data_IF_434449715002
#
_entry.id   IF_434449715002
#
_cell.length_a   1.000
_cell.length_b   1.000
_cell.length_c   1.000
_cell.angle_alpha   90.00
_cell.angle_beta   90.00
_cell.angle_gamma   90.00
#
_symmetry.space_group_name_H-M   'P 1'
#
loop_
_entity.id
_entity.type
_entity.pdbx_description
1 polymer ?
#
# COMPACT_ATOMS: atom_id res chain seq x y z
N UNK A 1 8.68 23.89 -9.70
CA UNK A 1 8.19 22.35 -9.21
C UNK A 1 8.14 21.87 -7.91
N UNK A 2 7.34 20.70 -7.51
CA UNK A 2 7.52 20.50 -6.18
C UNK A 2 8.25 19.27 -5.79
N UNK A 3 9.37 19.17 -5.26
CA UNK A 3 10.13 18.31 -4.91
C UNK A 3 9.77 17.47 -3.36
N UNK A 4 8.29 16.94 -3.65
CA UNK A 4 8.27 16.26 -2.17
C UNK A 4 8.40 15.40 -1.95
N UNK A 5 9.33 14.31 -2.72
CA UNK A 5 10.04 13.11 -2.64
C UNK A 5 11.71 13.42 -2.57
N UNK A 6 12.58 14.70 -2.93
CA UNK A 6 13.63 15.18 -2.97
C UNK A 6 13.99 15.25 -1.38
N UNK A 7 15.56 15.34 -1.02
CA UNK A 7 15.65 15.75 0.62
C UNK A 7 17.27 16.92 0.02
N UNK A 8 17.02 17.92 -0.42
CA UNK A 8 18.56 18.91 -0.46
C UNK A 8 19.14 18.63 0.76
N UNK A 9 20.61 18.60 0.09
CA UNK A 9 21.71 18.06 1.21
C UNK A 9 21.14 17.07 1.80
N UNK A 10 19.98 16.24 2.00
CA UNK A 10 19.88 15.21 2.78
C UNK A 10 19.93 13.61 2.10
N UNK A 11 19.16 12.62 3.12
CA UNK A 11 19.39 11.33 2.35
C UNK A 11 17.76 11.19 1.90
N UNK A 12 17.74 10.21 0.55
CA UNK A 12 16.95 9.63 0.06
C UNK A 12 16.72 8.23 0.17
N UNK A 13 15.59 7.62 0.72
CA UNK A 13 15.44 6.30 0.69
C UNK A 13 14.99 5.39 -0.37
N UNK A 14 15.93 4.72 -1.49
CA UNK A 14 15.20 4.29 -2.04
C UNK A 14 14.33 2.74 -1.63
N UNK A 15 12.38 3.63 -1.40
CA UNK A 15 12.28 2.21 -1.04
C UNK A 15 11.70 1.06 -1.84
N UNK A 16 12.03 1.36 -3.28
CA UNK A 16 11.78 -0.11 -3.85
C UNK A 16 12.96 -1.47 -4.01
N UNK A 17 14.28 -0.85 -3.68
CA UNK A 17 15.36 -1.57 -3.52
C UNK A 17 15.20 -2.38 -2.55
N UNK A 18 14.08 -2.13 -1.11
CA UNK A 18 13.97 -3.70 -0.56
C UNK A 18 13.11 -4.37 -1.38
N UNK A 19 13.92 -6.02 -0.73
CA UNK A 19 13.27 -6.59 -1.17
C UNK A 19 13.20 -7.54 -0.33
N UNK A 20 13.37 -7.58 0.74
CA UNK A 20 13.76 -8.44 2.14
C UNK A 20 12.20 -9.04 2.74
N UNK A 21 10.79 -8.58 1.78
CA UNK A 21 9.86 -8.74 2.37
C UNK A 21 8.59 -8.99 1.33
N UNK A 22 7.70 -10.39 0.99
CA UNK A 22 7.29 -10.85 0.60
C UNK A 22 6.19 -10.66 0.94
N UNK A 23 5.13 -10.55 -0.27
CA UNK A 23 3.56 -10.03 0.45
C UNK A 23 3.17 -11.63 0.80
N UNK A 24 2.07 -11.34 1.74
CA UNK A 24 1.30 -12.47 2.33
C UNK A 24 -0.10 -12.17 2.38
N UNK A 25 -0.97 -13.06 1.71
CA UNK A 25 -2.35 -13.03 1.32
C UNK A 25 -3.22 -13.84 2.19
N UNK A 26 -4.23 -13.54 3.55
CA UNK A 26 -4.59 -13.68 4.26
C UNK A 26 -6.26 -14.48 3.90
N UNK A 27 -6.21 -15.87 3.47
CA UNK A 27 -7.79 -15.98 3.25
C UNK A 27 -8.41 -16.32 4.43
N UNK A 28 -9.55 -15.66 4.60
CA UNK A 28 -10.30 -16.00 6.05
C UNK A 28 -11.66 -15.01 5.39
N UNK A 29 -12.92 -15.02 6.48
CA UNK A 29 -13.86 -14.17 6.89
C UNK A 29 -13.69 -12.80 6.41
N UNK A 30 -12.51 -12.00 6.68
CA UNK A 30 -12.19 -10.78 5.97
C UNK A 30 -10.60 -10.71 5.85
N UNK A 31 -10.64 -10.90 4.11
CA UNK A 31 -9.39 -11.10 3.32
C UNK A 31 -8.63 -10.17 3.30
N UNK A 32 -7.15 -9.97 3.53
CA UNK A 32 -6.49 -9.01 3.64
C UNK A 32 -4.87 -9.61 2.82
N UNK A 33 -3.96 -8.05 2.54
CA UNK A 33 -2.39 -8.78 1.90
C UNK A 33 -1.70 -7.67 2.94
N UNK A 34 -0.97 -8.26 3.46
CA UNK A 34 0.24 -7.49 3.70
C UNK A 34 1.36 -7.17 3.14
N UNK A 35 1.98 -6.07 3.06
CA UNK A 35 3.11 -5.46 1.77
C UNK A 35 3.42 -4.29 1.86
N UNK A 36 4.65 -4.43 1.74
CA UNK A 36 6.02 -3.56 2.16
C UNK A 36 5.42 -2.44 1.17
N UNK A 37 5.92 -1.11 2.16
CA UNK A 37 5.08 0.27 1.02
C UNK A 37 5.76 0.87 -0.13
N UNK A 38 7.10 0.24 -0.15
CA UNK A 38 7.67 0.19 -1.70
C UNK A 38 7.09 -0.74 -2.61
N UNK A 39 6.35 -1.80 -2.12
CA UNK A 39 5.79 -2.24 -3.81
C UNK A 39 4.57 -1.20 -4.55
N UNK A 40 4.45 -1.49 -5.74
CA UNK A 40 3.70 -1.02 -6.37
C UNK A 40 2.41 -1.53 -5.62
N UNK A 41 1.26 -1.07 -6.53
CA UNK A 41 -0.17 -1.15 -6.27
C UNK A 41 -0.01 -2.45 -7.40
N UNK A 42 -0.28 -2.28 -8.40
CA UNK A 42 0.12 -3.46 -9.73
C UNK A 42 0.55 -5.11 -9.16
N UNK A 43 2.00 -4.83 -8.48
CA UNK A 43 2.32 -6.25 -7.66
C UNK A 43 1.56 -6.84 -7.34
N UNK A 44 0.25 -5.67 -6.02
CA UNK A 44 -0.60 -6.42 -5.17
C UNK A 44 -1.33 -6.65 -6.24
N UNK A 45 -2.09 -6.13 -6.95
CA UNK A 45 -2.83 -6.90 -7.92
C UNK A 45 -2.93 -8.06 -8.39
N UNK A 46 -1.35 -8.07 -8.93
CA UNK A 46 -1.14 -9.61 -9.80
C UNK A 46 -0.91 -10.51 -8.31
N UNK A 47 -0.85 -10.43 -7.31
CA UNK A 47 -0.39 -11.40 -5.73
C UNK A 47 -1.85 -11.78 -5.88
N UNK A 48 -2.44 -10.32 -4.79
CA UNK A 48 -4.39 -10.80 -5.15
C UNK A 48 -5.13 -11.86 -5.88
N UNK A 49 -4.85 -11.53 -7.42
CA UNK A 49 -5.39 -12.36 -8.44
C UNK A 49 -5.70 -13.57 -8.33
N UNK A 50 -3.89 -14.11 -7.98
CA UNK A 50 -3.70 -15.62 -7.85
C UNK A 50 -4.60 -15.99 -6.70
N UNK A 51 -5.32 -15.58 -5.55
CA UNK A 51 -6.39 -16.14 -4.69
C UNK A 51 -8.13 -15.62 -4.95
N UNK A 52 -8.01 -14.85 -6.30
CA UNK A 52 -9.41 -14.53 -6.25
C UNK A 52 -9.58 -13.00 -5.98
N UNK A 53 -9.12 -12.39 -5.41
CA UNK A 53 -8.91 -11.13 -4.26
C UNK A 53 -8.16 -9.72 -5.12
N UNK A 54 -8.96 -8.95 -4.70
CA UNK A 54 -8.40 -7.56 -5.62
C UNK A 54 -8.87 -6.33 -4.75
N UNK A 55 -8.30 -5.55 -4.16
CA UNK A 55 -8.41 -4.45 -3.34
C UNK A 55 -9.75 -3.68 -4.07
N UNK A 56 -10.11 -3.38 -2.36
CA UNK A 56 -11.51 -2.62 -2.64
C UNK A 56 -10.90 -1.14 -3.14
N UNK A 57 -10.25 -0.41 -2.91
CA UNK A 57 -10.28 1.19 -3.73
C UNK A 57 -8.74 1.32 -4.01
N UNK A 58 -8.84 1.82 -5.27
CA UNK A 58 -7.40 2.22 -6.32
C UNK A 58 -7.09 3.64 -6.53
N UNK A 59 -6.12 3.37 -7.25
CA UNK A 59 -5.62 4.76 -8.07
C UNK A 59 -5.83 4.36 -9.52
N UNK A 60 -5.60 5.82 -10.30
CA UNK A 60 -6.66 5.26 -11.83
C UNK A 60 -4.90 5.34 -11.91
N UNK A 61 -3.62 4.59 -11.58
CA UNK A 61 -2.43 4.84 -12.22
C UNK A 61 -1.46 3.61 -11.11
N UNK A 62 -1.51 2.52 -11.47
CA UNK A 62 -1.10 1.15 -10.75
C UNK A 62 0.48 1.57 -10.61
N UNK A 63 1.31 1.78 -10.94
CA UNK A 63 2.77 2.34 -10.85
C UNK A 63 2.92 3.46 -9.87
N UNK A 64 2.17 3.62 -8.99
CA UNK A 64 2.38 4.27 -7.68
C UNK A 64 3.03 3.59 -6.64
N UNK A 65 3.86 3.59 -5.71
CA UNK A 65 4.05 2.80 -4.53
C UNK A 65 3.20 2.86 -3.61
N UNK A 66 2.67 1.99 -2.54
CA UNK A 66 1.84 1.60 -1.32
C UNK A 66 1.81 3.31 -0.31
N UNK A 67 3.07 3.18 -0.06
CA UNK A 67 3.37 4.14 1.29
C UNK A 67 3.35 5.96 0.64
N UNK A 68 3.69 5.41 -0.76
CA UNK A 68 3.43 7.48 -1.38
C UNK A 68 1.91 7.46 -1.67
N UNK A 69 0.88 6.38 -2.28
CA UNK A 69 -0.86 7.12 -1.55
C UNK A 69 -1.09 6.78 -0.97
N UNK A 70 -0.82 6.14 0.52
CA UNK A 70 -1.40 6.13 1.58
C UNK A 70 -0.74 7.51 2.16
N UNK A 71 0.22 8.09 1.96
CA UNK A 71 0.73 9.32 2.31
C UNK A 71 0.06 10.24 2.14
N UNK A 72 -1.15 10.37 0.95
CA UNK A 72 -1.91 11.56 0.25
C UNK A 72 -3.57 10.91 0.32
N UNK A 73 -3.94 9.82 -0.24
CA UNK A 73 -4.84 9.65 0.28
C UNK A 73 -5.19 8.22 -0.49
N UNK A 74 -5.01 8.20 -2.06
CA UNK A 74 -5.11 7.48 -3.16
C UNK A 74 -6.62 7.15 -3.60
N UNK A 75 -7.37 8.45 -4.61
CA UNK A 75 -8.59 8.31 -4.79
C UNK A 75 -8.81 7.65 -6.49
N UNK A 76 -9.86 7.42 -6.87
CA UNK A 76 -10.37 6.77 -7.77
C UNK A 76 -11.53 6.43 -7.82
N UNK A 77 -12.38 5.93 -9.12
CA UNK A 77 -13.60 5.68 -8.94
C UNK A 77 -14.74 4.84 -8.12
N UNK A 78 -13.83 4.29 -7.31
CA UNK A 78 -14.63 3.19 -6.53
C UNK A 78 -14.36 3.98 -5.28
N UNK A 79 -14.10 5.25 -4.51
CA UNK A 79 -14.18 5.85 -3.70
C UNK A 79 -15.77 6.32 -3.01
N UNK A 80 -16.62 6.41 -4.11
CA UNK A 80 -17.47 6.66 -3.62
C UNK A 80 -18.76 5.21 -2.72
N UNK A 81 -18.16 4.41 -3.15
CA UNK A 81 -18.84 2.83 -2.21
C UNK A 81 -17.47 2.34 -1.09
N UNK A 82 -16.40 2.47 -1.59
CA UNK A 82 -15.25 1.97 -0.74
C UNK A 82 -14.52 3.19 0.24
N UNK A 83 -14.26 3.87 0.02
CA UNK A 83 -13.75 5.03 0.61
C UNK A 83 -12.20 5.36 -0.10
N UNK A 84 -11.28 6.04 0.29
CA UNK A 84 -9.93 6.59 -0.45
C UNK A 84 -9.53 4.65 -0.01
N UNK A 85 -8.17 5.03 -0.54
CA UNK A 85 -6.77 3.73 -0.23
C UNK A 85 -6.62 3.91 1.03
N UNK A 86 -6.75 5.19 1.97
CA UNK A 86 -6.31 5.40 3.15
C UNK A 86 -7.81 4.83 4.07
N UNK A 87 -8.68 4.67 3.56
CA UNK A 87 -9.73 4.26 4.65
C UNK A 87 -9.79 2.45 4.51
N UNK A 88 -9.26 1.99 3.63
CA UNK A 88 -8.81 0.31 3.40
C UNK A 88 -7.61 -0.42 4.22
N UNK A 89 -6.90 0.33 5.14
CA UNK A 89 -5.54 -0.05 5.72
C UNK A 89 -6.27 -0.37 6.68
N UNK A 90 -5.99 -1.51 7.52
CA UNK A 90 -5.82 -1.91 8.50
C UNK A 90 -4.85 -1.38 9.49
N UNK A 91 -3.51 -2.14 9.02
CA UNK A 91 -2.60 -1.47 9.74
C UNK A 91 -1.39 -1.16 9.02
N UNK A 92 -0.66 -0.62 9.87
CA UNK A 92 0.38 0.31 9.36
C UNK A 92 1.84 0.22 10.08
N UNK A 93 2.88 0.00 9.38
CA UNK A 93 3.86 -0.43 10.38
C UNK A 93 5.13 1.24 9.61
N UNK A 94 5.25 1.72 10.64
CA UNK A 94 6.02 2.96 10.64
C UNK A 94 7.34 3.50 11.40
N UNK A 95 8.21 3.90 10.50
CA UNK A 95 9.47 4.04 11.34
C UNK A 95 9.16 5.53 11.76
N UNK A 96 8.95 5.98 13.02
CA UNK A 96 8.86 7.55 13.86
C UNK A 96 10.32 7.98 13.30
N UNK A 97 10.00 9.31 13.08
CA UNK A 97 11.90 10.30 13.85
C UNK A 97 12.32 10.19 14.93
N UNK A 98 11.77 8.99 15.58
CA UNK A 98 12.32 8.96 17.41
C UNK A 98 12.47 7.66 17.94
N UNK A 99 12.74 6.48 16.44
CA UNK A 99 13.30 5.43 15.99
C UNK A 99 12.15 4.45 17.31
N UNK A 100 11.35 4.54 16.60
CA UNK A 100 10.14 3.33 17.23
C UNK A 100 9.59 2.74 16.42
N UNK A 101 9.85 1.37 16.16
CA UNK A 101 9.18 0.42 15.86
C UNK A 101 8.13 -0.35 16.09
N UNK A 102 6.99 -0.43 15.45
CA UNK A 102 5.50 -1.25 15.15
C UNK A 102 5.26 -1.76 13.86
N UNK A 103 5.42 -2.87 14.12
CA UNK A 103 5.04 -4.08 12.83
C UNK A 103 4.03 -4.33 12.04
N UNK A 104 4.54 -4.46 10.74
CA UNK A 104 3.33 -4.77 9.44
C UNK A 104 2.11 -3.77 8.84
N UNK A 105 1.83 -3.92 7.43
CA UNK A 105 1.02 -2.87 6.65
C UNK A 105 0.33 -3.64 5.87
N UNK A 106 -0.91 -3.17 6.05
CA UNK A 106 -1.95 -4.30 5.63
C UNK A 106 -3.25 -3.46 5.00
N UNK A 107 -3.11 -4.08 3.41
CA UNK A 107 -4.51 -3.56 2.88
C UNK A 107 -5.92 -4.63 2.36
N UNK A 108 -6.81 -3.76 3.01
CA UNK A 108 -7.96 -4.72 2.76
C UNK A 108 -8.32 -5.05 1.68
N UNK A 109 -8.73 -6.53 1.34
CA UNK A 109 -8.46 -7.56 0.29
C UNK A 109 -10.45 -7.94 0.15
N UNK A 110 -11.17 -7.52 -1.08
CA UNK A 110 -12.42 -7.79 -1.79
C UNK A 110 -12.31 -8.60 -2.13
N UNK A 111 -13.55 -9.86 -2.75
CA UNK A 111 -13.49 -10.56 -3.61
C UNK A 111 -14.23 -10.01 -4.78
N UNK A 112 -14.06 -10.35 -6.04
CA UNK A 112 -13.91 -9.80 -7.09
C UNK A 112 -15.43 -10.43 -7.69
N UNK A 113 -16.56 -10.66 -6.59
CA UNK A 113 -17.88 -10.84 -7.18
C UNK A 113 -18.97 -9.53 -7.17
#
# INVERSE_FOLDING_TARGET
MQGQTQAHRGVVINMESFSGMEMQVYIGKHPYIDVYGGKFWINILHESLKHGLAPKSWTDYLHLIVGGTLSNAGISGQAFRHGLQISNVHQLEAVTGQHRMFIDCMALLGAIY
#
